data_IF_759024064666
#
_entry.id   IF_759024064666
#
_cell.length_a   1.000
_cell.length_b   1.000
_cell.length_c   1.000
_cell.angle_alpha   90.00
_cell.angle_beta   90.00
_cell.angle_gamma   90.00
#
_symmetry.space_group_name_H-M   'P 1'
#
loop_
_entity.id
_entity.type
_entity.pdbx_description
1 polymer ?
#
# COMPACT_ATOMS: atom_id res chain seq x y z
N UNK A 1 4.31 -25.51 -7.52
CA UNK A 1 4.52 -24.16 -6.91
C UNK A 1 4.13 -23.42 -8.29
N UNK A 2 4.55 -23.85 -9.74
CA UNK A 2 3.71 -22.87 -10.82
C UNK A 2 2.24 -22.96 -10.65
N UNK A 3 1.79 -24.44 -10.50
CA UNK A 3 0.46 -24.57 -10.70
C UNK A 3 -0.62 -23.75 -10.26
N UNK A 4 -0.22 -23.07 -8.81
CA UNK A 4 -1.23 -21.90 -7.76
C UNK A 4 -0.49 -20.99 -7.80
N UNK A 5 1.13 -20.63 -7.79
CA UNK A 5 1.18 -19.36 -7.61
C UNK A 5 0.95 -18.35 -8.67
N UNK A 6 0.91 -18.88 -9.91
CA UNK A 6 1.26 -18.06 -11.01
C UNK A 6 -0.83 -17.80 -11.29
N UNK A 7 -1.69 -18.45 -11.41
CA UNK A 7 -3.11 -18.12 -11.18
C UNK A 7 -3.23 -16.61 -9.90
N UNK A 8 -2.59 -16.89 -9.07
CA UNK A 8 -3.13 -16.35 -7.29
C UNK A 8 -2.21 -14.99 -8.10
N UNK A 9 -1.18 -14.98 -8.58
CA UNK A 9 -0.53 -13.92 -8.85
C UNK A 9 -0.92 -12.91 -10.05
N UNK A 10 -2.10 -13.58 -11.31
CA UNK A 10 -2.53 -13.20 -12.42
C UNK A 10 -3.44 -12.41 -11.29
N UNK A 11 -4.63 -13.67 -10.83
CA UNK A 11 -5.81 -12.76 -10.11
C UNK A 11 -5.41 -11.24 -9.15
N UNK A 12 -4.47 -11.28 -8.62
CA UNK A 12 -3.85 -10.52 -7.66
C UNK A 12 -3.39 -9.45 -8.33
N UNK A 13 -2.94 -9.37 -9.60
CA UNK A 13 -2.42 -8.43 -10.75
C UNK A 13 -3.71 -8.09 -11.19
N UNK A 14 -5.07 -8.46 -11.63
CA UNK A 14 -5.79 -7.80 -11.96
C UNK A 14 -6.83 -7.33 -10.68
N UNK A 15 -6.83 -7.65 -9.56
CA UNK A 15 -7.48 -7.48 -8.63
C UNK A 15 -6.79 -5.90 -7.88
N UNK A 16 -5.45 -6.08 -8.20
CA UNK A 16 -4.41 -4.46 -8.28
C UNK A 16 -4.73 -3.44 -9.01
N UNK A 17 -4.46 -3.96 -10.55
CA UNK A 17 -4.77 -3.01 -11.55
C UNK A 17 -5.98 -2.67 -11.10
N UNK A 18 -7.46 -2.94 -10.91
CA UNK A 18 -8.76 -2.33 -10.49
C UNK A 18 -8.62 -1.42 -9.52
N UNK A 19 -8.39 -2.14 -8.10
CA UNK A 19 -8.36 -1.31 -7.03
C UNK A 19 -7.40 -0.25 -7.10
N UNK A 20 -6.11 -0.11 -7.34
CA UNK A 20 -4.99 0.49 -6.74
C UNK A 20 -4.73 2.03 -7.86
N UNK A 21 -5.36 1.16 -9.52
CA UNK A 21 -5.60 2.30 -10.83
C UNK A 21 -6.36 3.27 -10.67
N UNK A 22 -7.44 2.72 -10.69
CA UNK A 22 -8.61 3.71 -10.44
C UNK A 22 -9.03 5.02 -9.90
N UNK A 23 -8.50 4.89 -8.62
CA UNK A 23 -8.94 5.72 -7.75
C UNK A 23 -7.72 7.19 -7.78
N UNK A 24 -7.18 7.04 -9.24
CA UNK A 24 -6.00 8.30 -9.82
C UNK A 24 -6.99 8.98 -10.49
N UNK A 25 -7.89 8.44 -10.98
CA UNK A 25 -8.52 9.38 -12.27
C UNK A 25 -10.62 9.78 -11.47
N UNK A 26 -10.65 9.56 -10.07
CA UNK A 26 -11.61 9.80 -9.07
C UNK A 26 -11.70 11.40 -9.54
N UNK A 27 -10.80 12.01 -9.58
CA UNK A 27 -11.30 13.98 -10.17
C UNK A 27 -11.88 14.20 -10.99
N UNK A 28 -11.28 12.78 -12.34
CA UNK A 28 -12.16 13.46 -13.43
C UNK A 28 -13.57 12.85 -13.52
N UNK A 29 -13.91 11.98 -13.01
CA UNK A 29 -15.18 11.05 -12.23
C UNK A 29 -15.85 11.83 -11.56
N UNK A 30 -15.47 13.01 -10.87
CA UNK A 30 -16.30 13.78 -9.92
C UNK A 30 -16.56 14.77 -11.12
N UNK A 31 -15.41 15.52 -11.85
CA UNK A 31 -15.44 16.58 -12.39
C UNK A 31 -17.28 15.90 -13.54
N UNK A 32 -17.15 14.46 -13.88
CA UNK A 32 -18.53 14.82 -14.80
C UNK A 32 -19.77 14.40 -13.97
N UNK A 33 -19.54 13.76 -13.07
CA UNK A 33 -20.59 13.25 -11.91
C UNK A 33 -21.23 14.46 -11.18
N UNK A 34 -20.47 15.33 -10.33
CA UNK A 34 -20.52 16.25 -9.78
C UNK A 34 -19.49 17.85 -9.54
N UNK A 35 -19.41 18.40 -10.65
CA UNK A 35 -18.52 19.17 -10.81
C UNK A 35 -17.99 20.05 -9.52
N UNK A 36 -19.40 20.29 -8.76
CA UNK A 36 -19.14 21.28 -7.58
C UNK A 36 -18.57 20.75 -6.48
N UNK A 37 -18.01 19.55 -6.75
CA UNK A 37 -17.42 18.72 -5.30
C UNK A 37 -16.55 18.13 -5.52
N UNK A 38 -15.67 17.96 -6.83
CA UNK A 38 -14.91 17.35 -7.67
C UNK A 38 -13.57 17.71 -6.21
N UNK A 39 -13.44 19.03 -6.69
CA UNK A 39 -12.11 18.85 -5.71
C UNK A 39 -12.26 19.00 -4.34
N UNK A 40 -13.24 18.87 -3.26
CA UNK A 40 -12.86 18.95 -2.03
C UNK A 40 -13.14 17.37 -1.43
N UNK A 41 -14.01 16.61 -2.69
CA UNK A 41 -14.08 15.62 -2.31
C UNK A 41 -13.43 14.18 -3.12
N UNK A 42 -12.32 14.68 -3.73
CA UNK A 42 -11.76 13.68 -4.20
C UNK A 42 -10.85 12.61 -3.16
N UNK A 43 -9.85 13.52 -2.35
CA UNK A 43 -9.18 13.05 -1.14
C UNK A 43 -9.62 11.90 -0.08
N UNK A 44 -11.06 12.61 -0.14
CA UNK A 44 -11.98 11.78 1.03
C UNK A 44 -12.28 10.17 0.52
N UNK A 45 -12.79 10.75 -0.83
CA UNK A 45 -13.24 9.38 -1.37
C UNK A 45 -12.39 8.49 -2.00
N UNK A 46 -11.05 9.03 -2.22
CA UNK A 46 -9.92 8.62 -2.49
C UNK A 46 -9.20 7.19 -1.17
N UNK A 47 -9.78 7.97 0.00
CA UNK A 47 -9.56 6.84 1.10
C UNK A 47 -10.32 5.90 1.31
N UNK A 48 -12.06 6.37 1.04
CA UNK A 48 -13.09 5.79 1.66
C UNK A 48 -12.99 4.20 1.43
N UNK A 49 -12.48 3.59 -0.04
CA UNK A 49 -12.38 2.34 0.15
C UNK A 49 -11.79 1.41 0.82
N UNK A 50 -10.42 2.19 1.34
CA UNK A 50 -9.53 2.03 2.03
C UNK A 50 -9.86 1.57 3.96
N UNK A 51 -10.49 2.94 3.96
CA UNK A 51 -10.80 3.17 5.23
C UNK A 51 -12.39 1.79 5.73
N UNK A 52 -13.10 1.54 4.77
CA UNK A 52 -13.87 0.32 4.99
C UNK A 52 -13.37 -1.03 4.89
N UNK A 53 -12.54 -0.87 4.28
CA UNK A 53 -11.66 -2.56 4.43
C UNK A 53 -10.87 -2.67 5.86
N UNK A 54 -9.93 -0.94 5.97
CA UNK A 54 -9.64 -1.14 7.49
C UNK A 54 -10.71 -1.47 8.09
N UNK A 55 -11.58 -1.08 8.65
CA UNK A 55 -12.79 -1.13 9.69
C UNK A 55 -13.62 -3.15 9.37
N UNK A 56 -14.02 -3.48 8.36
CA UNK A 56 -14.54 -5.07 8.20
C UNK A 56 -13.36 -6.17 8.19
N UNK A 57 -12.09 -5.69 8.08
CA UNK A 57 -10.68 -6.79 7.72
C UNK A 57 -10.73 -7.95 8.53
N UNK A 58 -11.40 -7.58 10.10
CA UNK A 58 -10.81 -8.33 11.38
C UNK A 58 -12.48 -9.07 11.08
N UNK A 59 -13.71 -8.70 10.64
CA UNK A 59 -14.79 -9.84 10.36
C UNK A 59 -14.31 -10.60 9.45
N UNK A 60 -13.91 -9.82 8.10
CA UNK A 60 -13.69 -10.81 6.77
C UNK A 60 -12.71 -12.31 7.49
N UNK A 61 -11.51 -11.58 8.20
CA UNK A 61 -10.19 -12.59 8.93
C UNK A 61 -11.07 -13.85 9.62
N UNK A 62 -11.76 -13.33 10.18
CA UNK A 62 -12.34 -14.54 11.15
C UNK A 62 -13.72 -15.57 10.26
N UNK A 63 -14.20 -14.74 9.38
CA UNK A 63 -15.00 -15.62 8.27
C UNK A 63 -14.24 -16.52 7.54
N UNK A 64 -13.35 -16.14 6.65
CA UNK A 64 -11.91 -16.68 6.69
C UNK A 64 -11.79 -18.03 7.03
N UNK A 65 -11.38 -17.85 8.33
CA UNK A 65 -10.90 -18.70 9.32
C UNK A 65 -11.86 -20.14 9.74
N UNK A 66 -13.25 -19.66 9.48
CA UNK A 66 -14.58 -20.52 9.43
C UNK A 66 -14.51 -21.31 8.24
N UNK A 67 -14.41 -20.48 7.09
CA UNK A 67 -15.51 -21.13 5.85
C UNK A 67 -14.31 -21.14 4.46
N UNK A 68 -12.99 -20.98 4.84
CA UNK A 68 -12.20 -21.06 4.04
C UNK A 68 -11.18 -19.79 3.52
N UNK A 69 -10.17 -19.82 3.39
CA UNK A 69 -9.72 -18.80 2.56
C UNK A 69 -9.92 -18.41 1.20
N UNK A 70 -9.86 -19.60 0.59
CA UNK A 70 -10.35 -19.64 -1.10
C UNK A 70 -11.64 -18.45 -1.12
N UNK A 71 -12.67 -19.39 -0.02
CA UNK A 71 -14.04 -18.67 -0.59
C UNK A 71 -14.12 -16.93 0.25
N UNK A 72 -13.30 -16.64 0.94
CA UNK A 72 -13.11 -15.28 1.22
C UNK A 72 -12.10 -14.17 0.02
N UNK A 73 -11.69 -15.04 -0.45
CA UNK A 73 -10.76 -14.31 -2.21
C UNK A 73 -12.01 -14.34 -2.74
N UNK A 74 -12.95 -15.58 -3.18
CA UNK A 74 -13.89 -15.49 -3.97
C UNK A 74 -14.89 -14.60 -3.91
N UNK A 75 -15.37 -13.90 -2.69
CA UNK A 75 -16.04 -12.94 -2.09
C UNK A 75 -15.53 -11.93 -2.14
N UNK A 76 -13.82 -11.23 -1.81
CA UNK A 76 -13.22 -10.47 -2.23
C UNK A 76 -13.54 -9.37 -3.85
N UNK A 77 -12.98 -10.85 -4.73
CA UNK A 77 -13.07 -10.51 -5.91
C UNK A 77 -14.63 -10.15 -6.62
N UNK A 78 -15.76 -10.67 -6.31
CA UNK A 78 -16.93 -10.19 -5.91
C UNK A 78 -17.53 -8.89 -6.17
N UNK A 79 -17.02 -8.77 -4.38
CA UNK A 79 -16.94 -7.25 -3.46
C UNK A 79 -15.98 -6.42 -4.59
N UNK A 80 -15.76 -6.67 -4.83
CA UNK A 80 -15.11 -5.51 -6.00
C UNK A 80 -15.50 -5.34 -7.07
N UNK A 81 -15.96 -6.25 -7.94
CA UNK A 81 -16.57 -6.22 -9.23
C UNK A 81 -17.65 -5.55 -9.19
N UNK A 82 -18.74 -5.93 -7.80
CA UNK A 82 -20.07 -5.17 -7.74
C UNK A 82 -19.36 -4.02 -7.14
N UNK A 83 -18.94 -3.38 -6.27
CA UNK A 83 -18.40 -1.89 -6.02
C UNK A 83 -18.18 -1.23 -7.20
N UNK A 84 -17.38 -1.62 -8.28
CA UNK A 84 -16.80 -1.01 -9.56
C UNK A 84 -18.42 -1.36 -10.57
N UNK A 85 -18.72 -1.94 -10.47
CA UNK A 85 -20.44 -1.97 -11.24
C UNK A 85 -21.31 -0.83 -11.06
N UNK A 86 -21.32 -0.65 -9.26
CA UNK A 86 -22.44 -0.04 -8.85
C UNK A 86 -21.71 1.38 -9.01
N UNK A 87 -20.13 1.52 -8.92
CA UNK A 87 -20.18 2.91 -9.41
C UNK A 87 -19.72 3.44 -10.73
N UNK A 88 -19.84 2.61 -11.50
CA UNK A 88 -19.60 2.71 -13.22
C UNK A 88 -20.90 2.62 -13.77
N UNK A 89 -21.96 2.48 -12.98
CA UNK A 89 -23.48 3.37 -13.44
C UNK A 89 -23.89 3.92 -12.51
N UNK A 90 -23.33 4.78 -11.51
CA UNK A 90 -23.60 5.55 -10.71
C UNK A 90 -24.36 7.09 -11.28
N UNK A 91 -25.49 7.13 -10.88
CA UNK A 91 -26.45 8.72 -11.46
C UNK A 91 -26.27 9.72 -10.93
N UNK A 92 -25.44 9.23 -10.01
CA UNK A 92 -25.07 10.52 -9.05
C UNK A 92 -24.33 10.33 -8.31
N UNK A 93 -23.71 11.32 -7.38
CA UNK A 93 -22.54 11.27 -5.99
C UNK A 93 -22.86 10.42 -5.00
N UNK A 94 -24.18 10.26 -4.96
CA UNK A 94 -24.31 9.13 -3.79
C UNK A 94 -24.36 7.73 -4.10
N UNK A 95 -24.56 7.71 -4.96
CA UNK A 95 -24.53 6.28 -6.07
C UNK A 95 -23.04 5.57 -5.94
N UNK A 96 -22.02 6.59 -6.41
CA UNK A 96 -20.72 6.34 -6.40
C UNK A 96 -19.93 5.85 -5.12
N UNK A 97 -20.84 6.87 -3.85
CA UNK A 97 -20.32 6.79 -2.48
C UNK A 97 -20.40 5.22 -2.14
N UNK A 98 -22.20 4.94 -2.75
CA UNK A 98 -22.21 3.76 -2.08
C UNK A 98 -21.59 2.53 -2.42
N UNK A 99 -21.33 2.68 -4.38
CA UNK A 99 -20.13 1.66 -5.11
C UNK A 99 -19.06 1.88 -4.30
N UNK A 100 -17.95 2.46 -3.75
CA UNK A 100 -16.80 3.08 -2.99
C UNK A 100 -16.66 1.77 -1.82
N UNK A 101 -17.95 2.23 -1.40
CA UNK A 101 -18.35 1.84 0.21
C UNK A 101 -18.36 -0.15 0.17
N UNK A 102 -19.20 -0.14 -1.30
CA UNK A 102 -19.35 -1.95 -1.20
C UNK A 102 -17.79 -2.69 -1.47
N UNK A 103 -17.12 -1.49 -2.43
CA UNK A 103 -15.37 -1.87 -2.93
C UNK A 103 -14.77 -2.48 -1.23
N UNK A 104 -15.26 -1.07 -0.79
CA UNK A 104 -14.38 -1.09 0.78
C UNK A 104 -14.49 -2.14 1.51
N UNK A 105 -15.79 -2.74 1.74
CA UNK A 105 -16.64 -3.20 2.70
C UNK A 105 -16.41 -4.27 2.13
N UNK A 106 -16.62 -5.11 1.16
CA UNK A 106 -16.72 -6.20 0.49
C UNK A 106 -15.51 -6.83 -0.14
N UNK A 107 -14.47 -5.81 -0.55
CA UNK A 107 -13.12 -5.79 -1.17
C UNK A 107 -12.22 -6.41 -0.37
N UNK A 108 -11.04 -6.01 -0.48
CA UNK A 108 -10.10 -6.69 0.32
C UNK A 108 -9.08 -7.92 -0.45
N UNK A 109 -9.27 -7.95 -1.73
CA UNK A 109 -8.88 -9.22 -2.55
C UNK A 109 -7.46 -9.33 -2.23
N UNK A 110 -6.64 -8.15 -2.25
CA UNK A 110 -4.73 -8.37 -1.89
C UNK A 110 -4.77 -9.59 -0.69
N UNK A 111 -5.29 -9.06 0.37
CA UNK A 111 -5.11 -9.36 1.94
C UNK A 111 -5.59 -10.74 2.09
N UNK A 112 -6.63 -11.09 0.74
CA UNK A 112 -7.21 -12.51 0.88
C UNK A 112 -6.13 -13.01 0.33
N UNK A 113 -5.84 -13.03 -1.42
CA UNK A 113 -5.00 -13.42 -1.60
C UNK A 113 -3.31 -13.73 -1.18
N UNK A 114 -3.39 -13.05 -0.14
CA UNK A 114 -1.62 -13.54 1.12
C UNK A 114 -2.20 -14.41 1.55
N UNK A 115 -3.33 -14.23 2.39
CA UNK A 115 -4.19 -15.44 3.23
C UNK A 115 -4.41 -16.57 2.45
N UNK A 116 -4.55 -16.61 1.38
CA UNK A 116 -4.87 -17.61 0.43
C UNK A 116 -3.46 -18.65 0.49
N UNK A 117 -2.15 -17.87 -0.44
CA UNK A 117 -1.28 -18.43 0.00
C UNK A 117 -0.86 -19.17 0.55
N UNK A 118 -0.89 -18.25 2.24
CA UNK A 118 -0.23 -18.91 3.42
C UNK A 118 -0.80 -20.36 3.82
N UNK A 119 -2.14 -20.81 3.40
CA UNK A 119 -2.95 -21.94 3.19
C UNK A 119 -2.42 -22.74 2.43
N UNK A 120 -1.67 -22.61 1.59
CA UNK A 120 -1.01 -23.53 0.77
C UNK A 120 0.57 -23.80 0.62
N UNK A 121 0.61 -25.22 1.09
CA UNK A 121 1.94 -25.24 1.26
C UNK A 121 2.64 -25.61 -0.37
N UNK A 122 2.22 -25.56 -0.99
CA UNK A 122 2.62 -26.26 -2.83
C UNK A 122 2.78 -24.67 -3.30
N UNK A 123 2.70 -23.55 -2.49
CA UNK A 123 3.09 -22.29 -3.18
C UNK A 123 3.96 -22.21 -3.42
N UNK A 124 5.30 -23.11 -2.38
CA UNK A 124 6.42 -22.86 -1.92
C UNK A 124 6.90 -21.83 -0.84
N UNK A 125 8.26 -21.38 -0.58
CA UNK A 125 8.24 -20.37 0.87
C UNK A 125 7.13 -19.50 0.77
N UNK A 126 6.48 -19.24 1.91
CA UNK A 126 5.82 -18.11 2.33
C UNK A 126 5.99 -16.94 1.86
N UNK A 127 7.79 -16.65 2.82
CA UNK A 127 8.04 -15.28 2.00
C UNK A 127 8.36 -14.85 0.84
N UNK A 128 8.92 -15.56 -0.03
CA UNK A 128 8.73 -15.64 -1.78
C UNK A 128 7.52 -15.40 -2.36
N UNK A 129 6.73 -16.29 -1.54
CA UNK A 129 5.15 -16.16 -2.89
C UNK A 129 4.81 -14.59 -2.54
N UNK A 130 4.79 -14.11 -0.93
CA UNK A 130 4.66 -12.39 -0.35
C UNK A 130 4.88 -11.59 -1.29
N UNK A 131 6.38 -11.71 -1.37
CA UNK A 131 7.48 -11.20 -2.54
C UNK A 131 7.04 -10.95 -3.72
N UNK A 132 6.18 -12.08 -4.55
CA UNK A 132 5.85 -11.68 -5.51
C UNK A 132 4.36 -11.36 -5.77
N UNK A 133 3.20 -10.86 -4.61
CA UNK A 133 2.54 -10.96 -4.28
C UNK A 133 2.82 -8.96 -4.41
N UNK A 134 3.38 -8.12 -4.23
CA UNK A 134 4.11 -6.87 -3.83
C UNK A 134 4.50 -6.68 -5.47
N UNK A 135 5.17 -7.52 -5.88
CA UNK A 135 6.05 -7.36 -7.08
C UNK A 135 4.72 -6.83 -8.06
N UNK A 136 3.47 -8.19 -7.85
CA UNK A 136 2.53 -7.93 -8.26
C UNK A 136 1.51 -6.79 -8.39
N UNK A 137 1.05 -6.25 -7.07
CA UNK A 137 1.29 -4.90 -6.96
C UNK A 137 1.57 -3.87 -7.75
N UNK A 138 3.14 -3.70 -7.26
CA UNK A 138 3.40 -2.69 -8.01
C UNK A 138 3.71 -2.58 -9.73
N UNK A 139 3.99 -3.60 -10.03
CA UNK A 139 3.27 -3.84 -11.84
C UNK A 139 2.26 -3.28 -12.02
N UNK A 140 0.94 -3.64 -10.83
CA UNK A 140 -0.07 -2.68 -11.62
C UNK A 140 -0.12 -1.54 -11.12
N UNK A 141 0.82 -0.74 -10.05
CA UNK A 141 0.70 0.36 -9.70
C UNK A 141 1.55 0.77 -11.21
N UNK A 142 2.27 0.54 -12.13
CA UNK A 142 3.31 0.37 -12.98
C UNK A 142 2.21 0.86 -14.16
N UNK A 143 1.62 -0.12 -14.44
CA UNK A 143 0.44 -0.23 -15.79
C UNK A 143 -0.86 0.47 -15.62
N UNK A 144 -1.19 0.48 -14.34
CA UNK A 144 -2.81 0.60 -14.87
C UNK A 144 -2.96 2.49 -14.73
N UNK A 145 -2.17 3.52 -14.20
CA UNK A 145 -1.84 4.64 -14.57
C UNK A 145 -1.70 4.82 -15.96
N UNK A 146 -1.03 4.58 -16.84
CA UNK A 146 -0.69 4.58 -18.31
C UNK A 146 -1.72 4.36 -18.80
N UNK A 147 -2.60 2.62 -18.65
CA UNK A 147 -3.04 2.37 -19.49
C UNK A 147 -4.55 2.93 -19.21
N UNK A 148 -5.05 3.27 -17.84
CA UNK A 148 -6.26 3.94 -17.62
C UNK A 148 -6.16 5.61 -18.28
N UNK A 149 -5.13 6.11 -18.46
CA UNK A 149 -4.79 7.40 -18.98
C UNK A 149 -4.89 7.31 -20.36
N UNK A 150 -4.74 6.43 -21.36
CA UNK A 150 -5.22 5.95 -22.80
C UNK A 150 -6.21 5.75 -22.66
N UNK A 151 -6.99 5.35 -21.85
CA UNK A 151 -8.22 4.59 -22.30
C UNK A 151 -9.14 5.97 -21.84
N UNK A 152 -9.20 6.41 -20.58
CA UNK A 152 -9.63 8.29 -20.98
C UNK A 152 -10.03 8.60 -22.12
N UNK A 153 -8.98 8.37 -23.38
CA UNK A 153 -9.38 9.06 -24.75
C UNK A 153 -10.36 8.83 -25.38
N UNK A 154 -11.28 7.35 -24.97
CA UNK A 154 -12.40 6.59 -25.82
C UNK A 154 -13.74 7.09 -25.40
N UNK A 155 -13.24 7.40 -24.17
CA UNK A 155 -15.02 8.17 -23.63
C UNK A 155 -15.13 8.54 -22.22
N UNK A 156 -15.74 8.78 -21.43
CA UNK A 156 -16.13 9.23 -20.10
C UNK A 156 -15.38 8.56 -18.93
N UNK A 157 -14.56 9.26 -18.02
CA UNK A 157 -14.06 8.66 -16.99
C UNK A 157 -14.87 7.70 -16.28
N UNK A 158 -16.21 7.30 -15.89
CA UNK A 158 -16.77 6.85 -15.16
C UNK A 158 -16.91 5.80 -16.18
N UNK A 159 -16.97 5.33 -17.20
CA UNK A 159 -17.06 4.76 -18.20
C UNK A 159 -15.76 2.96 -17.88
N UNK A 160 -14.64 3.82 -17.10
CA UNK A 160 -13.64 3.02 -16.55
C UNK A 160 -13.91 1.95 -15.26
N UNK A 161 -15.02 2.33 -14.62
CA UNK A 161 -15.33 1.77 -14.10
C UNK A 161 -16.09 0.57 -14.01
N UNK A 162 -17.18 0.37 -15.02
CA UNK A 162 -18.04 -0.37 -15.98
C UNK A 162 -16.74 -1.37 -16.60
N UNK A 163 -16.00 -1.31 -17.48
CA UNK A 163 -14.85 -2.25 -17.43
C UNK A 163 -13.64 -2.67 -16.73
N UNK A 164 -13.55 -1.97 -15.58
CA UNK A 164 -12.89 -2.34 -14.87
C UNK A 164 -13.59 -2.98 -13.95
N UNK A 165 -14.80 -3.16 -14.00
CA UNK A 165 -15.05 -4.46 -12.94
C UNK A 165 -15.67 -5.93 -13.66
N UNK A 166 -15.20 -5.89 -15.07
CA UNK A 166 -14.77 -7.49 -15.12
C UNK A 166 -13.68 -8.00 -14.86
N UNK A 167 -11.95 -7.10 -14.73
CA UNK A 167 -11.41 -7.84 -14.39
C UNK A 167 -11.34 -8.52 -13.07
N UNK A 168 -11.88 -8.00 -11.77
CA UNK A 168 -12.19 -8.72 -10.88
C UNK A 168 -12.89 -10.60 -11.12
N UNK A 169 -13.76 -9.99 -12.08
CA UNK A 169 -14.85 -10.72 -12.76
C UNK A 169 -13.50 -12.14 -13.13
N UNK A 170 -13.18 -11.89 -13.82
CA UNK A 170 -11.90 -12.71 -14.49
C UNK A 170 -10.69 -12.91 -13.19
N UNK A 171 -10.30 -12.42 -12.30
CA UNK A 171 -9.90 -12.81 -11.12
C UNK A 171 -10.78 -14.07 -10.22
N UNK A 172 -12.24 -13.85 -10.71
CA UNK A 172 -12.80 -15.02 -9.51
C UNK A 172 -12.74 -16.44 -10.14
N UNK A 173 -12.53 -16.24 -11.66
CA UNK A 173 -12.80 -17.32 -12.58
C UNK A 173 -11.87 -17.75 -12.83
N UNK A 174 -10.16 -17.36 -12.59
CA UNK A 174 -8.91 -17.70 -12.33
C UNK A 174 -8.73 -18.91 -10.66
N UNK A 175 -9.66 -18.39 -9.52
CA UNK A 175 -9.44 -18.34 -8.59
C UNK A 175 -10.22 -19.83 -8.26
N UNK A 176 -11.56 -19.22 -8.76
CA UNK A 176 -12.25 -20.21 -9.06
C UNK A 176 -11.92 -22.04 -8.82
N UNK A 177 -11.02 -22.04 -10.09
CA UNK A 177 -10.20 -23.09 -10.56
C UNK A 177 -9.05 -23.81 -9.80
N UNK A 178 -8.84 -22.87 -8.58
CA UNK A 178 -7.69 -22.97 -7.71
C UNK A 178 -8.45 -24.05 -6.91
N UNK A 179 -6.87 -25.39 -6.20
CA UNK A 179 -7.91 -26.51 -5.24
C UNK A 179 -8.28 -25.53 -4.22
N UNK A 180 -9.00 -26.15 -3.16
CA UNK A 180 -9.53 -25.68 -1.65
C UNK A 180 -8.41 -25.45 -0.48
N UNK A 181 -8.68 -25.12 -0.20
CA UNK A 181 -7.68 -24.54 0.89
C UNK A 181 -8.23 -25.81 1.96
N UNK A 182 -7.17 -26.15 2.26
CA UNK A 182 -7.19 -27.34 3.44
C UNK A 182 -8.02 -26.71 5.07
N UNK A 183 -9.51 -26.88 5.64
CA UNK A 183 -9.45 -26.00 6.77
C UNK A 183 -8.43 -26.97 7.80
N UNK A 184 -7.84 -25.41 8.26
CA UNK A 184 -6.51 -25.77 9.87
C UNK A 184 -7.23 -26.69 10.29
N UNK A 185 -6.98 -27.77 10.34
CA UNK A 185 -7.32 -29.31 11.34
C UNK A 185 -7.49 -28.62 12.58
N UNK A 186 -7.85 -28.39 13.40
CA UNK A 186 -8.48 -28.28 14.95
C UNK A 186 -7.18 -29.06 15.89
N UNK A 187 -5.66 -27.96 15.57
CA UNK A 187 -4.52 -28.01 16.28
C UNK A 187 -4.73 -28.05 17.85
N UNK A 188 -6.03 -27.86 18.12
CA UNK A 188 -6.18 -27.36 19.28
C UNK A 188 -6.58 -28.60 19.90
N UNK A 189 -6.75 -29.77 19.49
CA UNK A 189 -6.62 -30.72 20.46
C UNK A 189 -5.34 -31.57 20.80
N UNK A 190 -4.25 -31.51 20.28
CA UNK A 190 -3.15 -32.44 19.95
C UNK A 190 -1.98 -31.59 21.45
N UNK A 191 -2.37 -30.55 21.59
CA UNK A 191 -1.50 -29.59 22.61
C UNK A 191 -2.04 -30.39 24.03
N UNK A 192 -2.62 -31.52 24.16
CA UNK A 192 -3.01 -32.13 25.78
C UNK A 192 -2.63 -33.38 25.75
N UNK A 193 -1.62 -33.79 24.86
CA UNK A 193 -1.12 -35.39 24.73
C UNK A 193 0.38 -35.63 25.09
N UNK A 194 1.04 -34.31 25.27
CA UNK A 194 2.60 -34.31 25.48
C UNK A 194 3.02 -33.82 25.60
N UNK A 195 2.36 -33.64 27.49
CA UNK A 195 3.12 -33.61 28.33
C UNK A 195 3.65 -34.66 29.03
N UNK A 196 4.98 -34.77 28.44
CA UNK A 196 5.83 -35.84 29.30
C UNK A 196 7.22 -36.23 28.01
N UNK A 197 7.99 -35.19 28.22
CA UNK A 197 9.36 -35.09 27.88
C UNK A 197 9.82 -33.44 28.57
N UNK A 198 10.35 -33.87 30.40
CA UNK A 198 11.29 -32.91 30.43
C UNK A 198 12.68 -33.21 29.78
N UNK A 199 13.22 -31.88 29.15
CA UNK A 199 14.49 -31.50 29.62
C UNK A 199 14.78 -30.34 28.50
N UNK A 200 15.56 -29.12 29.55
CA UNK A 200 15.73 -27.95 29.15
C UNK A 200 15.23 -26.64 28.60
N UNK A 201 14.36 -26.18 29.11
CA UNK A 201 14.03 -24.73 29.35
C UNK A 201 15.20 -23.99 28.16
N UNK A 202 14.89 -23.13 27.38
CA UNK A 202 15.85 -22.20 27.30
C UNK A 202 15.43 -21.24 27.75
N UNK A 203 16.89 -20.88 28.76
CA UNK A 203 16.62 -19.35 29.48
C UNK A 203 16.08 -18.42 28.64
N UNK A 204 14.87 -17.52 30.03
CA UNK A 204 13.98 -16.60 29.35
C UNK A 204 15.10 -15.72 28.69
N UNK A 205 15.29 -15.15 27.55
CA UNK A 205 16.45 -14.08 26.81
C UNK A 205 15.78 -12.93 27.37
N UNK A 206 15.88 -12.28 28.31
CA UNK A 206 15.58 -11.22 28.95
C UNK A 206 14.86 -9.84 27.40
N UNK A 207 14.03 -9.09 27.65
CA UNK A 207 14.14 -8.10 26.53
C UNK A 207 14.96 -7.43 26.59
N UNK A 208 15.65 -7.14 25.54
CA UNK A 208 17.25 -6.13 26.02
C UNK A 208 16.21 -4.61 26.45
N UNK A 209 16.44 -4.51 27.70
CA UNK A 209 16.04 -3.31 27.80
C UNK A 209 15.86 -1.58 26.86
N UNK A 210 16.75 -1.49 26.02
CA UNK A 210 16.63 -0.62 24.80
C UNK A 210 15.54 -0.35 23.76
N UNK A 211 14.46 -1.48 23.53
CA UNK A 211 13.88 -1.67 22.28
C UNK A 211 12.46 -1.14 22.89
N UNK A 212 12.22 -0.92 24.05
CA UNK A 212 10.80 -0.61 24.16
C UNK A 212 10.37 1.42 23.90
N UNK A 213 11.84 2.10 24.04
CA UNK A 213 11.76 3.42 23.67
C UNK A 213 11.57 3.74 22.41
N UNK A 214 12.17 2.79 21.53
CA UNK A 214 12.28 2.72 19.90
C UNK A 214 10.89 2.17 19.63
N UNK A 215 10.24 2.02 19.50
CA UNK A 215 8.36 0.98 19.34
C UNK A 215 7.58 2.37 18.89
N UNK A 216 7.24 3.57 19.60
CA UNK A 216 6.52 4.72 19.21
C UNK A 216 7.00 5.37 18.36
N UNK A 217 8.87 5.40 18.42
CA UNK A 217 9.17 6.49 17.62
C UNK A 217 9.40 5.75 16.14
N UNK A 218 9.47 4.63 16.02
CA UNK A 218 9.30 3.64 15.03
C UNK A 218 8.26 3.87 14.12
N UNK A 219 6.74 4.14 14.98
CA UNK A 219 5.55 4.45 14.68
C UNK A 219 4.89 5.51 13.91
N UNK A 220 6.07 6.07 14.78
CA UNK A 220 5.88 7.54 14.50
C UNK A 220 6.58 7.90 12.86
N UNK A 221 7.43 7.62 12.76
CA UNK A 221 7.94 7.90 11.42
C UNK A 221 7.06 7.01 10.34
N UNK A 222 6.58 5.71 10.34
CA UNK A 222 5.82 5.10 9.49
C UNK A 222 4.66 5.93 9.50
N UNK A 223 3.88 6.36 10.64
CA UNK A 223 3.10 7.44 10.14
C UNK A 223 3.18 8.54 9.30
N UNK A 224 4.06 9.33 9.48
CA UNK A 224 4.58 10.46 9.34
C UNK A 224 4.88 9.72 7.16
N UNK A 225 5.91 9.52 7.26
CA UNK A 225 6.47 8.11 5.89
C UNK A 225 5.15 8.31 5.05
N UNK A 226 3.99 6.87 5.59
CA UNK A 226 2.74 6.77 4.97
C UNK A 226 1.94 8.17 4.61
N UNK A 227 1.95 8.84 5.77
CA UNK A 227 1.25 10.44 5.31
C UNK A 227 1.50 11.11 3.79
N UNK A 228 2.92 11.21 4.10
CA UNK A 228 3.87 12.14 2.82
C UNK A 228 3.67 11.19 1.72
N UNK A 229 3.60 10.11 1.81
CA UNK A 229 3.59 8.65 0.46
C UNK A 229 1.85 9.50 -0.31
N UNK A 230 0.72 9.03 0.60
CA UNK A 230 -0.42 8.90 0.67
C UNK A 230 -1.06 10.37 -0.25
N UNK A 231 -0.67 11.75 0.30
CA UNK A 231 -1.06 12.89 0.73
C UNK A 231 -0.72 13.49 -0.38
N UNK A 232 -0.34 12.45 -1.90
CA UNK A 232 0.21 13.58 -3.18
C UNK A 232 -0.63 12.69 -4.07
N UNK A 233 -1.42 11.25 -3.98
CA UNK A 233 -1.77 10.54 -4.72
C UNK A 233 -2.81 11.10 -5.57
N UNK A 234 -3.99 11.16 -4.40
CA UNK A 234 -5.49 11.62 -5.16
C UNK A 234 -5.48 12.99 -6.14
N UNK A 235 -4.29 13.89 -6.32
CA UNK A 235 -4.55 15.26 -7.36
C UNK A 235 -3.58 15.14 -7.75
N UNK A 236 -2.43 14.11 -8.00
CA UNK A 236 -1.30 14.12 -9.24
C UNK A 236 -2.25 14.36 -10.81
N UNK A 237 -2.47 13.26 -10.67
CA UNK A 237 -3.02 13.57 -12.60
C UNK A 237 -3.13 14.72 -12.80
N UNK A 238 -4.78 15.31 -12.12
CA UNK A 238 -5.19 17.11 -12.25
C UNK A 238 -3.45 18.19 -12.24
N UNK A 239 -2.60 17.52 -11.19
CA UNK A 239 -1.59 18.19 -10.75
C UNK A 239 -0.43 18.08 -11.99
N UNK A 240 -0.43 17.15 -12.98
CA UNK A 240 0.69 16.76 -13.59
C UNK A 240 0.22 17.43 -15.01
N UNK A 241 -1.25 17.20 -15.30
CA UNK A 241 -1.81 18.05 -16.37
C UNK A 241 -1.23 19.36 -16.54
N UNK A 242 -1.48 20.12 -15.37
CA UNK A 242 -1.46 21.23 -15.28
C UNK A 242 0.04 22.11 -15.53
N UNK A 243 1.26 21.32 -14.99
CA UNK A 243 2.33 20.86 -15.37
C UNK A 243 3.05 20.38 -17.00
N UNK A 244 2.20 20.64 -17.26
CA UNK A 244 2.14 19.93 -19.15
C UNK A 244 2.37 18.90 -19.56
N UNK A 245 2.01 18.37 -18.64
CA UNK A 245 1.89 16.50 -19.31
C UNK A 245 1.03 16.44 -20.59
N UNK A 246 0.23 17.29 -20.63
CA UNK A 246 -0.31 17.27 -22.55
C UNK A 246 -1.83 16.12 -22.28
N UNK A 247 -1.71 14.97 -21.61
CA UNK A 247 -2.91 14.27 -21.36
C UNK A 247 -2.75 12.89 -20.68
N UNK A 248 -3.82 12.77 -20.21
CA UNK A 248 -3.77 11.88 -18.59
C UNK A 248 -3.08 10.40 -19.00
N UNK A 249 -2.39 10.06 -20.28
CA UNK A 249 -2.01 8.80 -20.29
C UNK A 249 -0.17 9.17 -20.17
N UNK A 250 0.06 10.23 -20.24
CA UNK A 250 1.54 10.72 -19.49
C UNK A 250 1.63 11.09 -18.00
N UNK A 251 0.53 11.73 -18.04
CA UNK A 251 0.08 12.28 -16.20
C UNK A 251 0.66 10.59 -15.53
N UNK A 252 -0.34 9.56 -16.23
CA UNK A 252 -0.65 8.60 -15.42
C UNK A 252 1.13 7.51 -15.73
N UNK A 253 1.65 7.78 -16.79
CA UNK A 253 2.94 7.53 -16.46
C UNK A 253 4.15 8.21 -15.59
N UNK A 254 3.92 9.52 -16.09
CA UNK A 254 4.61 10.08 -14.55
C UNK A 254 4.63 9.68 -13.03
N UNK A 255 3.32 9.43 -13.21
CA UNK A 255 2.29 8.65 -11.54
C UNK A 255 3.15 7.48 -11.49
N UNK A 256 3.57 6.62 -12.59
CA UNK A 256 4.44 5.35 -12.33
C UNK A 256 5.64 5.23 -12.11
N UNK A 257 6.47 6.38 -12.03
CA UNK A 257 8.00 6.41 -12.26
C UNK A 257 8.16 6.10 -10.94
N UNK A 258 7.78 6.42 -9.82
CA UNK A 258 8.31 5.77 -8.60
C UNK A 258 8.07 4.30 -8.14
N UNK A 259 7.15 3.95 -8.75
CA UNK A 259 7.21 1.88 -8.77
C UNK A 259 7.76 1.60 -9.51
N UNK A 260 8.11 1.98 -10.81
CA UNK A 260 9.04 1.82 -11.60
C UNK A 260 10.65 1.19 -11.48
N UNK A 261 10.90 2.55 -10.60
CA UNK A 261 12.30 2.17 -9.66
C UNK A 261 12.12 1.49 -8.74
N UNK A 262 11.01 0.97 -7.79
CA UNK A 262 11.05 0.28 -6.70
C UNK A 262 11.16 -1.30 -7.79
N UNK A 263 10.69 -1.06 -8.41
CA UNK A 263 10.83 -2.98 -9.85
C UNK A 263 12.06 -2.88 -9.92
N UNK A 264 12.45 -2.20 -10.76
CA UNK A 264 14.23 -2.24 -11.08
C UNK A 264 15.05 -2.07 -10.46
N UNK A 265 15.29 -1.32 -9.36
CA UNK A 265 16.00 -1.48 -8.25
C UNK A 265 16.35 -2.43 -7.00
N UNK A 266 15.18 -2.70 -6.84
CA UNK A 266 15.12 -3.86 -5.66
C UNK A 266 15.89 -4.76 -5.96
N UNK A 267 15.77 -5.34 -7.14
CA UNK A 267 16.15 -6.82 -6.84
C UNK A 267 17.70 -6.84 -6.87
N UNK A 268 18.44 -5.53 -7.55
CA UNK A 268 20.00 -5.37 -7.36
C UNK A 268 20.28 -4.64 -5.98
N UNK A 269 19.28 -4.47 -4.85
CA UNK A 269 19.52 -4.06 -3.45
C UNK A 269 19.31 -5.36 -2.15
N UNK A 270 19.05 -6.21 -2.63
CA UNK A 270 18.41 -7.13 -2.41
C UNK A 270 19.84 -7.49 -1.31
N UNK A 271 20.91 -6.85 -1.17
CA UNK A 271 22.47 -7.09 -0.26
C UNK A 271 22.91 -6.17 0.87
N UNK A 272 22.54 -4.90 0.37
CA UNK A 272 22.61 -3.89 1.32
C UNK A 272 22.11 -3.81 2.44
N UNK A 273 22.68 -2.68 3.41
CA UNK A 273 22.35 -2.55 4.52
C UNK A 273 21.29 -1.44 4.30
N UNK A 274 19.76 -1.85 4.82
CA UNK A 274 18.90 -0.67 4.46
C UNK A 274 18.78 0.06 5.40
N UNK A 275 19.28 -0.39 6.85
CA UNK A 275 19.34 0.73 7.86
C UNK A 275 20.07 2.00 8.07
N UNK A 276 21.04 1.93 7.34
CA UNK A 276 21.82 3.19 7.28
C UNK A 276 21.34 4.01 5.69
N UNK A 277 20.30 3.27 4.84
CA UNK A 277 19.41 4.25 4.14
C UNK A 277 18.07 4.60 4.33
N UNK A 278 18.11 4.65 5.17
CA UNK A 278 16.64 4.91 6.16
C UNK A 278 16.80 6.60 6.08
N UNK A 279 17.09 7.44 7.06
CA UNK A 279 16.98 8.79 7.16
C UNK A 279 17.61 9.66 5.81
N UNK A 280 18.73 8.94 5.17
CA UNK A 280 18.93 9.70 3.95
C UNK A 280 17.85 9.24 2.40
N UNK A 281 17.01 8.59 2.26
CA UNK A 281 16.05 7.87 2.14
C UNK A 281 15.01 8.95 1.97
N UNK A 282 14.82 9.21 3.42
CA UNK A 282 13.23 10.04 4.52
C UNK A 282 13.81 11.32 3.38
N UNK A 283 15.01 11.72 3.72
CA UNK A 283 15.64 13.40 3.11
C UNK A 283 15.18 13.06 1.85
N UNK A 284 16.01 12.43 0.89
CA UNK A 284 15.41 12.64 -0.63
C UNK A 284 14.21 12.62 -1.19
N UNK A 285 13.26 12.13 -0.41
CA UNK A 285 12.01 12.28 -0.50
C UNK A 285 11.14 13.38 -0.19
N UNK A 286 11.52 13.93 0.79
CA UNK A 286 11.59 15.46 1.44
C UNK A 286 11.91 16.49 0.01
N UNK A 287 13.10 16.13 -0.17
CA UNK A 287 13.76 17.14 -1.28
C UNK A 287 12.93 16.67 -2.22
N UNK A 288 12.50 15.49 -2.86
CA UNK A 288 11.82 15.30 -4.09
C UNK A 288 9.94 15.91 -3.95
N UNK A 289 9.56 15.79 -2.98
CA UNK A 289 8.69 16.61 -2.97
C UNK A 289 8.81 18.35 -2.82
N UNK A 290 9.45 18.71 -2.22
CA UNK A 290 9.82 20.23 -2.34
C UNK A 290 10.15 20.58 -3.79
N UNK A 291 10.66 19.45 -4.73
CA UNK A 291 10.84 20.02 -5.98
C UNK A 291 9.56 19.66 -6.72
N UNK A 292 9.01 18.91 -7.04
CA UNK A 292 7.72 18.57 -7.20
C UNK A 292 6.52 19.73 -6.99
N UNK A 293 6.95 20.37 -6.12
CA UNK A 293 5.98 21.53 -5.50
C UNK A 293 5.91 22.66 -6.14
N UNK A 294 7.79 23.22 -6.37
CA UNK A 294 8.27 24.08 -7.48
C UNK A 294 8.27 24.52 -8.44
N UNK A 295 8.42 22.59 -9.43
CA UNK A 295 8.88 22.53 -10.61
C UNK A 295 7.49 23.33 -11.42
N UNK A 296 7.80 23.73 -13.22
CA UNK A 296 6.88 24.01 -13.78
C UNK A 296 6.09 22.99 -15.17
N UNK A 297 7.34 21.88 -15.32
CA UNK A 297 7.20 21.58 -16.59
C UNK A 297 7.02 19.77 -16.32
N UNK A 298 6.39 18.96 -17.21
CA UNK A 298 6.63 17.50 -17.48
C UNK A 298 7.85 16.66 -17.46
N UNK A 299 9.38 17.77 -17.66
CA UNK A 299 10.17 16.94 -17.51
C UNK A 299 11.05 17.21 -16.65
N UNK A 300 11.19 18.09 -15.74
CA UNK A 300 11.60 18.44 -14.63
C UNK A 300 10.17 17.43 -13.35
N UNK A 301 9.12 17.11 -13.82
CA UNK A 301 8.37 16.46 -12.73
C UNK A 301 9.21 15.18 -13.16
N UNK A 302 8.88 14.36 -14.46
CA UNK A 302 9.59 12.92 -14.46
C UNK A 302 10.88 13.15 -13.92
N UNK A 303 11.76 13.80 -13.89
CA UNK A 303 13.03 13.25 -12.98
C UNK A 303 12.80 13.63 -11.17
N UNK A 304 12.18 14.32 -10.76
CA UNK A 304 11.85 14.36 -9.75
C UNK A 304 10.40 13.18 -9.07
N UNK A 305 10.17 12.96 -9.72
CA UNK A 305 9.27 11.67 -9.56
C UNK A 305 10.27 10.41 -9.24
N UNK A 306 11.43 10.24 -10.37
CA UNK A 306 12.41 9.10 -10.13
C UNK A 306 13.73 9.25 -8.83
N UNK A 307 13.39 10.50 -8.82
CA UNK A 307 14.05 10.89 -6.94
C UNK A 307 13.39 10.65 -6.15
N UNK A 308 11.71 10.75 -6.35
CA UNK A 308 10.98 10.36 -5.02
C UNK A 308 10.75 8.75 -5.06
N UNK A 309 10.89 8.26 -6.28
CA UNK A 309 11.28 6.70 -6.24
C UNK A 309 12.10 5.96 -5.62
N UNK A 310 13.30 6.51 -5.73
CA UNK A 310 14.69 6.02 -5.12
C UNK A 310 14.15 6.87 -3.12
N UNK A 311 13.74 8.21 -3.22
CA UNK A 311 13.33 7.90 -1.21
C UNK A 311 12.15 7.13 -0.62
N UNK A 312 11.81 7.17 -1.82
CA UNK A 312 10.57 5.73 -1.47
C UNK A 312 11.15 4.54 -0.94
N UNK A 313 11.80 4.05 -1.99
CA UNK A 313 12.21 2.69 -1.98
C UNK A 313 13.48 2.17 -0.24
N UNK A 314 14.04 3.67 -0.76
CA UNK A 314 15.08 3.57 0.96
C UNK A 314 14.47 3.83 2.07
N UNK A 315 12.98 4.47 2.31
CA UNK A 315 12.66 5.31 3.23
C UNK A 315 11.85 3.73 4.13
N UNK A 316 11.30 3.19 2.62
CA UNK A 316 10.14 2.00 3.29
C UNK A 316 11.02 1.10 3.49
N UNK A 317 12.23 0.30 2.56
CA UNK A 317 12.84 -0.50 2.57
C UNK A 317 13.62 -0.14 4.68
N UNK A 318 14.41 0.69 4.66
CA UNK A 318 15.02 1.10 6.36
C UNK A 318 13.99 0.66 7.30
N UNK A 319 12.51 1.01 6.91
CA UNK A 319 11.60 1.48 8.34
C UNK A 319 11.11 -0.33 8.53
N UNK A 320 11.10 -1.20 7.46
CA UNK A 320 10.66 -2.55 7.68
C UNK A 320 11.95 -3.74 8.15
N UNK A 321 12.93 -2.68 7.94
CA UNK A 321 14.34 -3.50 8.70
C UNK A 321 14.11 -3.26 10.02
N UNK A 322 14.29 -1.97 10.41
CA UNK A 322 14.11 -1.28 11.88
C UNK A 322 12.50 -2.00 12.51
N UNK A 323 11.74 -2.15 12.02
CA UNK A 323 10.90 -3.43 12.39
C UNK A 323 11.54 -4.76 12.59
N UNK A 324 11.83 -4.90 11.52
CA UNK A 324 12.17 -6.36 11.73
C UNK A 324 13.10 -6.97 12.93
N UNK A 325 14.23 -5.74 13.37
CA UNK A 325 15.11 -5.56 14.21
C UNK A 325 14.87 -5.63 15.55
N UNK A 326 13.72 -4.69 15.89
CA UNK A 326 12.73 -4.37 16.81
C UNK A 326 11.47 -5.71 16.81
N UNK A 327 10.92 -6.90 16.05
CA UNK A 327 10.41 -6.94 16.03
C UNK A 327 10.95 -8.62 16.33
N UNK A 328 12.37 -9.12 16.66
CA UNK A 328 12.82 -10.19 16.91
C UNK A 328 12.17 -10.84 18.23
N UNK A 329 11.67 -12.01 17.99
CA UNK A 329 11.06 -12.75 19.35
C UNK A 329 9.73 -12.75 19.45
N UNK A 330 9.07 -13.40 20.27
CA UNK A 330 7.96 -13.30 20.35
C UNK A 330 7.16 -12.48 20.60
N UNK A 331 5.52 -12.66 19.80
CA UNK A 331 5.34 -11.25 19.48
C UNK A 331 5.02 -10.55 18.25
N UNK A 332 6.18 -10.60 17.21
CA UNK A 332 6.49 -10.32 16.41
C UNK A 332 5.17 -10.03 15.30
N UNK A 333 4.44 -11.21 15.03
CA UNK A 333 3.29 -10.68 14.39
C UNK A 333 2.07 -9.48 14.41
N UNK A 334 1.94 -9.69 15.98
CA UNK A 334 1.64 -7.89 16.34
C UNK A 334 1.89 -7.10 16.39
N UNK A 335 3.27 -7.00 16.43
CA UNK A 335 4.18 -5.74 16.34
C UNK A 335 3.99 -5.57 14.60
N UNK A 336 3.81 -6.09 13.94
CA UNK A 336 3.30 -6.27 12.59
C UNK A 336 2.49 -5.31 12.01
N UNK A 337 1.31 -6.44 12.79
CA UNK A 337 0.05 -5.84 12.57
C UNK A 337 -0.07 -4.44 13.04
N UNK A 338 0.54 -3.96 13.80
CA UNK A 338 0.08 -2.32 14.36
C UNK A 338 0.80 -1.18 13.37
N UNK A 339 2.10 -2.33 12.83
CA UNK A 339 2.96 -1.22 11.67
C UNK A 339 2.03 -0.75 10.83
N UNK A 340 1.80 -2.14 10.14
CA UNK A 340 0.41 -2.17 9.26
C UNK A 340 -0.89 -1.19 9.24
N UNK A 341 -1.25 -1.35 10.14
CA UNK A 341 -2.44 -0.47 10.55
C UNK A 341 -2.07 1.02 10.68
N UNK A 342 -0.81 1.08 11.15
CA UNK A 342 -0.44 2.90 11.69
C UNK A 342 -0.30 3.47 10.21
N UNK A 343 0.44 2.65 8.90
CA UNK A 343 0.47 3.32 7.88
C UNK A 343 -0.45 3.15 7.14
N UNK A 344 -1.97 2.37 6.82
CA UNK A 344 -3.57 2.62 6.58
C UNK A 344 -3.51 3.51 7.31
N UNK A 345 -4.01 4.01 8.53
CA UNK A 345 -4.32 5.45 9.19
C UNK A 345 -4.22 6.43 8.88
N UNK A 346 -2.28 6.11 8.54
CA UNK A 346 -1.60 7.47 8.21
C UNK A 346 -2.17 7.66 6.52
N UNK A 347 -2.85 6.61 5.60
CA UNK A 347 -3.30 6.91 4.13
C UNK A 347 -4.50 7.96 5.00
N UNK A 348 -5.24 7.29 5.39
CA UNK A 348 -6.57 7.88 5.46
C UNK A 348 -6.98 9.14 5.99
N UNK A 349 -5.98 9.34 6.87
CA UNK A 349 -5.67 11.07 6.74
C UNK A 349 -5.01 11.63 6.07
N UNK A 350 -4.29 10.96 5.25
CA UNK A 350 -3.56 11.80 4.10
C UNK A 350 -4.60 12.03 3.33
N UNK A 351 -5.28 11.70 2.63
CA UNK A 351 -6.51 11.58 1.64
C UNK A 351 -7.41 12.68 2.04
N UNK A 352 -8.23 12.85 3.44
CA UNK A 352 -8.51 13.88 3.99
C UNK A 352 -7.84 14.76 3.81
N UNK A 353 -6.59 15.26 4.40
CA UNK A 353 -5.77 16.06 4.29
C UNK A 353 -5.49 16.63 2.64
N UNK A 354 -5.12 15.90 1.95
CA UNK A 354 -5.16 16.79 0.80
C UNK A 354 -6.18 17.04 -0.10
N UNK A 355 -7.17 16.57 0.01
CA UNK A 355 -8.57 17.54 -0.10
C UNK A 355 -8.65 18.76 0.28
N UNK A 356 -8.29 19.13 1.94
CA UNK A 356 -8.53 20.25 2.16
C UNK A 356 -6.98 21.41 1.79
N UNK A 357 -6.19 20.70 1.58
CA UNK A 357 -4.80 21.56 1.30
C UNK A 357 -4.85 21.72 0.02
N UNK A 358 -5.93 21.01 -0.95
CA UNK A 358 -5.55 21.48 -2.64
C UNK A 358 -6.83 22.08 -2.55
N UNK A 359 -7.80 22.45 -2.34
CA UNK A 359 -9.05 23.11 -1.44
C UNK A 359 -8.68 24.94 -1.45
N UNK A 360 -7.78 24.48 -0.44
CA UNK A 360 -7.73 25.62 0.37
C UNK A 360 -6.34 26.87 -0.69
N UNK A 361 -5.24 25.89 -1.20
CA UNK A 361 -4.28 26.20 -1.61
C UNK A 361 -3.54 26.12 -2.70
N UNK A 362 -4.53 25.33 -3.92
CA UNK A 362 -3.95 24.33 -4.83
C UNK A 362 -3.26 23.31 -5.01
N UNK A 363 -3.05 22.58 -5.82
CA UNK A 363 -2.81 21.43 -6.04
C UNK A 363 -1.21 20.66 -6.11
N UNK A 364 -0.26 21.91 -5.80
CA UNK A 364 0.87 21.94 -4.84
C UNK A 364 1.42 21.84 -4.14
N UNK A 365 0.24 22.36 -2.85
CA UNK A 365 0.24 22.18 -1.48
C UNK A 365 0.67 20.56 -0.74
N UNK A 366 -0.10 19.43 -1.69
CA UNK A 366 0.02 18.08 -1.07
C UNK A 366 1.57 17.83 -1.06
N UNK A 367 2.33 18.36 -1.78
CA UNK A 367 3.96 18.11 -2.23
C UNK A 367 4.26 18.65 -0.84
N UNK A 368 4.14 19.79 -0.74
CA UNK A 368 4.99 20.31 0.66
C UNK A 368 4.32 20.00 1.65
N UNK A 369 3.18 19.38 2.22
CA UNK A 369 2.80 18.82 3.10
C UNK A 369 3.59 17.45 3.61
N UNK A 370 3.81 17.22 2.35
CA UNK A 370 4.47 15.56 2.33
C UNK A 370 5.81 15.61 2.06
N UNK A 371 6.71 16.85 2.10
CA UNK A 371 8.12 17.07 2.53
C UNK A 371 7.97 17.40 3.70
N UNK A 372 7.04 18.10 4.48
CA UNK A 372 7.31 18.50 6.10
C UNK A 372 6.95 17.01 6.92
N UNK A 373 6.43 16.54 6.25
CA UNK A 373 5.91 14.61 7.02
C UNK A 373 7.05 14.21 6.89
N UNK A 374 7.65 14.14 5.68
CA UNK A 374 8.95 13.12 5.92
C UNK A 374 10.13 13.65 6.05
N UNK A 375 10.37 14.93 6.69
CA UNK A 375 11.62 15.40 6.87
C UNK A 375 11.29 15.54 8.64
N UNK A 376 9.80 15.52 9.24
CA UNK A 376 9.81 15.04 10.68
C UNK A 376 9.85 13.95 10.73
N UNK A 377 9.75 13.03 9.97
CA UNK A 377 9.74 11.49 10.08
C UNK A 377 11.55 11.16 10.09
N UNK A 378 12.29 12.07 9.02
CA UNK A 378 13.94 11.43 9.09
C UNK A 378 14.50 12.38 10.59
N UNK A 379 14.04 13.28 11.00
CA UNK A 379 14.27 13.85 12.25
C UNK A 379 14.06 13.63 13.69
N UNK A 380 12.78 11.95 13.12
CA UNK A 380 12.13 11.46 14.58
C UNK A 380 13.29 10.68 14.70
N UNK A 381 13.61 9.59 13.42
CA UNK A 381 14.51 8.84 13.08
C UNK A 381 15.99 9.28 14.11
N UNK A 382 16.63 10.18 13.69
CA UNK A 382 17.71 11.08 13.82
C UNK A 382 17.70 10.71 15.29
N UNK A 383 16.64 11.37 15.47
CA UNK A 383 16.58 11.74 17.38
C UNK A 383 16.45 10.58 18.13
N UNK A 384 16.07 9.99 17.67
CA UNK A 384 15.35 8.14 18.54
C UNK A 384 16.41 7.32 18.36
N UNK A 385 16.89 7.00 17.11
CA UNK A 385 18.08 6.05 16.27
C UNK A 385 19.14 6.90 16.58
N UNK A 386 20.15 7.06 17.82
CA UNK A 386 21.67 7.41 17.13
C UNK A 386 22.18 6.48 16.67
N UNK A 387 22.85 6.74 15.52
CA UNK A 387 23.90 6.10 14.64
C UNK A 387 25.00 4.99 15.54
N UNK A 388 25.25 3.58 15.46
CA UNK A 388 26.17 2.56 15.67
C UNK A 388 27.47 3.32 16.15
N UNK A 389 27.77 4.20 14.69
CA UNK A 389 29.10 4.62 14.50
C UNK A 389 29.48 5.66 16.00
N UNK A 390 28.22 6.63 16.67
CA UNK A 390 28.45 7.33 17.78
C UNK A 390 28.53 6.43 18.89
N UNK A 391 28.37 5.46 18.96
CA UNK A 391 28.33 4.78 20.40
C UNK A 391 29.82 3.68 20.30
N UNK A 392 30.04 3.35 19.00
CA UNK A 392 31.17 2.86 19.02
C UNK A 392 32.51 3.85 19.16
N UNK A 393 32.05 4.66 18.89
CA UNK A 393 33.59 6.45 19.02
C UNK A 393 33.26 6.23 20.51
N UNK A 394 31.99 6.07 21.57
CA UNK A 394 31.87 6.54 23.12
C UNK A 394 32.59 5.65 23.71
N UNK A 395 32.21 4.39 23.55
CA UNK A 395 33.16 3.39 23.65
C UNK A 395 34.42 2.45 23.36
N UNK A 396 35.07 3.70 22.67
CA UNK A 396 36.55 3.82 22.45
C UNK A 396 37.21 4.82 23.36
N UNK A 397 36.49 6.00 23.81
CA UNK A 397 36.85 6.76 24.47
C UNK A 397 36.77 6.80 26.02
N UNK A 398 35.63 5.63 26.20
CA UNK A 398 35.80 5.38 27.61
C UNK A 398 36.57 3.83 28.65
#
# INVERSE_FOLDING_TARGET
>A
MRRILGPVLAAHYLAAFTALGMPLFLPQVLAELAPSAAVGWSGVLYVLPTLCTALTASSWGRWADRHGRKRSLLRAQLGLALGFAIAGFAPSLTWLVIGLVVQGTCGGSLAAANAYLASQPQAGPLARALDWTQYSARLAMVSAPALLGMALALGPAQSLYRALALLPLMAFALTWRLPADRPAAREHTAGKAATSSRHAAPSPASPRPHAAPLWPALLLAQFLFCFAMVVTFPYFIPYALARGAGHDALAGLLYSLPHLVYLVVLPWWRRGDSEAWLVPGLALFAVACVWQALLHDAVTLAAARLLFGFGMLFGLRGLNRSLAHIASGHGAGRLFGRFDACGKWAGVFAGAAAGALAQASGPATPFLAAALAAAAAALTVLVRFPSRRTADVAAHDA
#
